data_IF_957852423997
#
_entry.id   IF_957852423997
#
_cell.length_a   1.000
_cell.length_b   1.000
_cell.length_c   1.000
_cell.angle_alpha   90.00
_cell.angle_beta   90.00
_cell.angle_gamma   90.00
#
_symmetry.space_group_name_H-M   'P 1'
#
loop_
_entity.id
_entity.type
_entity.pdbx_description
1 polymer ?
#
# COMPACT_ATOMS: atom_id res chain seq x y z
N UNK A 1 9.19 20.41 -5.90
CA UNK A 1 8.95 21.35 -4.43
C UNK A 1 9.32 19.36 -3.21
N UNK A 2 8.61 18.42 -3.94
CA UNK A 2 8.24 17.48 -2.94
C UNK A 2 10.01 16.78 -3.18
N UNK A 3 10.30 16.14 -4.70
CA UNK A 3 11.70 16.09 -4.78
C UNK A 3 12.69 16.40 -3.67
N UNK A 4 13.16 17.55 -4.57
CA UNK A 4 14.03 18.70 -3.54
C UNK A 4 13.87 18.30 -1.79
N UNK A 5 13.15 18.58 -1.28
CA UNK A 5 12.54 18.52 0.27
C UNK A 5 13.10 16.89 0.85
N UNK A 6 12.78 15.89 0.11
CA UNK A 6 13.04 14.53 0.75
C UNK A 6 14.49 14.59 0.55
N UNK A 7 15.19 14.45 -0.92
CA UNK A 7 16.40 15.07 -0.79
C UNK A 7 17.48 15.56 0.45
N UNK A 8 16.71 16.70 0.47
CA UNK A 8 17.20 17.65 1.52
C UNK A 8 17.46 17.07 2.77
N UNK A 9 16.15 16.46 3.36
CA UNK A 9 15.95 16.16 4.83
C UNK A 9 17.12 14.61 4.61
N UNK A 10 16.92 13.99 3.87
CA UNK A 10 17.82 12.75 3.62
C UNK A 10 19.47 13.05 4.03
N UNK A 11 19.95 14.29 3.36
CA UNK A 11 21.29 14.48 3.23
C UNK A 11 21.43 15.67 4.68
N UNK A 12 20.47 16.17 4.72
CA UNK A 12 20.94 17.27 6.26
C UNK A 12 20.90 16.04 7.54
N UNK A 13 20.28 15.27 7.46
CA UNK A 13 20.06 13.83 8.55
C UNK A 13 21.56 13.19 8.68
N UNK A 14 21.82 12.63 7.03
CA UNK A 14 23.09 11.65 7.19
C UNK A 14 24.46 13.04 7.96
N UNK A 15 24.20 14.41 6.76
CA UNK A 15 25.42 14.95 7.61
C UNK A 15 25.53 15.47 8.95
N UNK A 16 24.04 15.52 9.89
CA UNK A 16 23.45 15.32 10.82
C UNK A 16 24.39 14.01 11.71
N UNK A 17 24.60 13.09 11.52
CA UNK A 17 25.09 11.71 12.10
C UNK A 17 24.20 10.46 12.16
N UNK A 18 22.70 11.28 11.81
CA UNK A 18 21.57 10.38 11.97
C UNK A 18 21.27 8.89 11.02
N UNK A 19 21.75 8.04 11.32
CA UNK A 19 21.04 6.78 10.25
C UNK A 19 19.89 6.04 10.25
N UNK A 20 18.86 6.85 11.00
CA UNK A 20 17.53 6.20 11.24
C UNK A 20 16.46 6.35 9.75
N UNK A 21 16.57 5.40 9.05
CA UNK A 21 15.65 5.31 7.94
C UNK A 21 14.52 6.13 7.48
N UNK A 22 14.20 6.51 6.38
CA UNK A 22 13.39 7.52 6.06
C UNK A 22 12.30 6.52 5.41
N UNK A 23 10.80 6.70 6.26
CA UNK A 23 9.62 5.81 5.17
C UNK A 23 8.75 7.05 4.96
N UNK A 24 8.92 6.91 3.31
CA UNK A 24 7.95 8.12 2.40
C UNK A 24 6.49 7.55 2.72
N UNK A 25 5.36 8.00 2.85
CA UNK A 25 4.25 8.04 2.87
C UNK A 25 3.41 8.64 1.82
N UNK A 26 3.23 8.19 0.76
CA UNK A 26 3.04 8.21 -0.62
C UNK A 26 1.36 7.84 -0.91
N UNK A 27 0.54 9.16 -1.16
CA UNK A 27 -1.18 9.16 -1.74
C UNK A 27 -1.23 10.03 -3.07
N UNK A 28 -2.64 9.25 -3.54
CA UNK A 28 -2.72 9.94 -4.99
C UNK A 28 -1.47 9.86 -6.08
N UNK A 29 -0.62 9.53 -6.15
CA UNK A 29 0.37 9.98 -6.85
C UNK A 29 1.68 9.20 -6.79
N UNK A 30 1.40 8.26 -7.68
CA UNK A 30 2.25 6.88 -8.18
C UNK A 30 3.66 8.06 -8.73
N UNK A 31 3.59 9.13 -8.71
CA UNK A 31 5.16 9.44 -9.55
C UNK A 31 6.00 10.23 -8.15
N UNK A 32 5.28 10.22 -7.00
CA UNK A 32 5.50 10.80 -6.27
C UNK A 32 6.40 9.66 -5.50
N UNK A 33 5.39 8.50 -5.55
CA UNK A 33 6.48 7.14 -5.15
C UNK A 33 8.07 6.78 -6.13
N UNK A 34 7.88 6.98 -7.27
CA UNK A 34 9.11 6.85 -8.16
C UNK A 34 10.02 7.84 -7.23
N UNK A 35 9.62 8.89 -7.52
CA UNK A 35 10.90 9.82 -6.60
C UNK A 35 11.21 9.97 -4.87
N UNK A 36 9.90 9.30 -4.39
CA UNK A 36 10.30 8.76 -2.75
C UNK A 36 11.63 7.43 -3.13
N UNK A 37 11.06 6.62 -3.95
CA UNK A 37 12.30 5.94 -3.86
C UNK A 37 13.65 6.03 -4.11
N UNK A 38 13.79 6.92 -4.48
CA UNK A 38 14.91 7.52 -4.71
C UNK A 38 15.90 7.82 -3.50
N UNK A 39 15.20 8.67 -2.53
CA UNK A 39 15.86 9.02 -1.42
C UNK A 39 15.25 8.61 -0.08
N UNK A 40 14.37 7.81 0.20
CA UNK A 40 13.92 7.10 1.54
C UNK A 40 14.57 5.33 1.18
N UNK A 41 14.30 4.98 2.28
CA UNK A 41 14.66 3.45 2.54
C UNK A 41 13.05 2.71 2.76
N UNK A 42 12.32 3.38 2.45
CA UNK A 42 11.13 3.12 2.66
C UNK A 42 10.27 3.40 1.87
N UNK A 43 9.10 3.33 0.92
CA UNK A 43 8.28 3.99 0.42
C UNK A 43 6.69 3.53 0.81
N UNK A 44 5.61 3.92 1.30
CA UNK A 44 4.35 3.52 1.47
C UNK A 44 3.55 3.75 0.46
N UNK A 45 2.62 2.86 -0.15
CA UNK A 45 1.45 3.31 -1.30
C UNK A 45 0.64 2.98 -1.12
N UNK A 46 -0.53 3.32 -1.55
CA UNK A 46 -2.14 2.93 -0.74
C UNK A 46 -2.71 2.13 -2.25
N UNK A 47 -3.11 1.15 -1.91
CA UNK A 47 -3.45 0.21 -3.97
C UNK A 47 -4.87 1.01 -3.75
N UNK A 48 -5.13 1.54 -2.87
CA UNK A 48 -6.96 2.07 -2.96
C UNK A 48 -7.12 3.79 -3.99
N UNK A 49 -5.78 3.63 -4.42
CA UNK A 49 -5.71 5.24 -4.27
C UNK A 49 -4.26 5.87 -5.06
N UNK A 50 -3.30 4.53 -6.00
CA UNK A 50 -2.30 4.46 -6.07
C UNK A 50 -2.30 4.77 -8.23
N UNK A 51 -2.84 4.21 -8.48
CA UNK A 51 -3.85 3.93 -10.15
C UNK A 51 -5.11 4.43 -10.31
N UNK A 52 -5.87 3.82 -9.42
CA UNK A 52 -7.16 3.74 -9.39
C UNK A 52 -7.41 5.13 -9.03
N UNK A 53 -8.96 5.81 -9.65
CA UNK A 53 -9.12 7.09 -9.66
C UNK A 53 -9.81 7.43 -7.53
N UNK A 54 -9.19 8.71 -7.39
CA UNK A 54 -9.67 8.57 -5.61
C UNK A 54 -11.14 8.49 -5.71
N UNK A 55 -11.61 8.06 -4.52
CA UNK A 55 -13.18 7.48 -4.45
C UNK A 55 -14.07 8.56 -4.94
N UNK A 56 -15.16 8.33 -6.23
CA UNK A 56 -15.97 9.15 -5.98
C UNK A 56 -17.36 8.57 -6.12
N UNK A 57 -17.29 7.44 -5.35
CA UNK A 57 -18.62 6.88 -4.87
C UNK A 57 -19.79 6.53 -5.81
N UNK A 58 -19.28 6.60 -7.33
CA UNK A 58 -19.69 6.17 -8.60
C UNK A 58 -20.26 4.22 -7.96
N UNK A 59 -21.12 3.87 -8.48
CA UNK A 59 -21.39 2.44 -8.89
C UNK A 59 -20.49 2.30 -10.43
N UNK A 60 -19.84 1.61 -10.21
CA UNK A 60 -19.02 1.45 -11.74
C UNK A 60 -19.29 -0.20 -11.41
N UNK A 61 -20.01 -0.72 -12.64
CA UNK A 61 -20.10 -1.98 -13.06
C UNK A 61 -18.84 -2.94 -14.13
N UNK A 62 -17.78 -3.51 -13.49
CA UNK A 62 -16.56 -3.98 -14.53
C UNK A 62 -16.90 -4.91 -15.04
N UNK A 63 -17.20 -5.44 -16.42
CA UNK A 63 -16.71 -7.41 -16.66
C UNK A 63 -15.65 -7.71 -16.36
N UNK A 64 -15.42 -8.47 -16.40
CA UNK A 64 -14.36 -9.55 -15.63
C UNK A 64 -12.86 -8.85 -16.98
N UNK A 65 -13.27 -8.71 -18.04
CA UNK A 65 -12.13 -8.54 -19.21
C UNK A 65 -12.12 -6.85 -18.80
N UNK A 66 -12.85 -5.53 -18.00
CA UNK A 66 -12.60 -4.30 -18.38
C UNK A 66 -11.87 -4.71 -16.64
N UNK A 67 -11.91 -5.35 -16.05
CA UNK A 67 -11.34 -5.67 -14.69
C UNK A 67 -10.02 -5.96 -15.31
N UNK A 68 -9.27 -7.18 -15.49
CA UNK A 68 -8.57 -7.42 -15.81
C UNK A 68 -7.46 -6.48 -16.72
N UNK A 69 -8.24 -5.22 -17.51
CA UNK A 69 -7.38 -4.39 -17.93
C UNK A 69 -7.33 -3.46 -17.03
N UNK A 70 -7.85 -3.34 -15.74
CA UNK A 70 -7.85 -2.42 -14.72
C UNK A 70 -6.43 -2.54 -13.58
N UNK A 71 -6.76 -4.08 -14.05
CA UNK A 71 -5.06 -4.69 -13.25
C UNK A 71 -3.90 -4.44 -13.86
N UNK A 72 -4.04 -5.04 -15.01
CA UNK A 72 -2.86 -4.22 -16.48
C UNK A 72 -2.73 -3.01 -16.32
N UNK A 73 -3.58 -2.04 -15.84
CA UNK A 73 -3.01 -0.79 -15.74
C UNK A 73 -2.28 -0.51 -14.80
N UNK A 74 -2.69 -1.41 -13.37
CA UNK A 74 -1.76 -0.89 -12.44
C UNK A 74 -0.67 -1.82 -12.68
N UNK A 75 -0.65 -2.88 -12.98
CA UNK A 75 0.84 -3.63 -13.65
C UNK A 75 1.76 -3.16 -14.22
N UNK A 76 1.20 -2.24 -14.98
CA UNK A 76 1.99 -1.48 -15.97
C UNK A 76 2.66 0.26 -15.69
N UNK A 77 1.85 0.92 -14.14
CA UNK A 77 2.53 1.59 -13.58
C UNK A 77 3.41 1.24 -11.99
N UNK A 78 3.20 0.23 -11.39
CA UNK A 78 3.72 -0.70 -10.88
C UNK A 78 5.52 -1.22 -11.46
N UNK A 79 5.55 -1.36 -12.62
CA UNK A 79 6.44 -2.13 -12.97
C UNK A 79 7.79 -1.32 -12.77
N UNK A 80 7.73 0.10 -13.49
CA UNK A 80 8.66 1.05 -13.55
C UNK A 80 9.25 1.37 -11.72
N UNK A 81 8.17 1.80 -11.25
CA UNK A 81 8.62 1.87 -9.13
C UNK A 81 9.25 0.82 -9.06
N UNK A 82 8.80 -0.64 -8.93
CA UNK A 82 9.59 -1.91 -8.56
C UNK A 82 11.10 -1.72 -9.29
N UNK A 83 11.36 -1.56 -9.90
CA UNK A 83 13.06 -1.31 -11.06
C UNK A 83 13.12 -0.42 -10.10
N UNK A 84 12.55 0.80 -9.95
CA UNK A 84 13.68 1.99 -9.00
C UNK A 84 13.87 1.45 -7.59
N UNK A 85 12.94 0.99 -6.95
CA UNK A 85 12.93 0.54 -5.58
C UNK A 85 14.09 -0.89 -6.09
N UNK A 86 14.42 -1.73 -6.72
CA UNK A 86 15.47 -2.41 -6.71
C UNK A 86 16.59 -2.23 -6.77
N UNK A 87 16.65 -1.22 -7.94
CA UNK A 87 18.31 -0.12 -7.86
C UNK A 87 18.59 0.45 -6.45
N UNK A 88 17.74 0.86 -5.89
CA UNK A 88 17.92 1.30 -4.92
C UNK A 88 17.73 0.75 -3.31
N UNK A 89 17.84 -0.18 -3.34
CA UNK A 89 17.35 -1.09 -2.13
C UNK A 89 16.09 -0.37 -1.04
N UNK A 90 15.31 0.23 -1.89
CA UNK A 90 13.96 0.92 -0.91
C UNK A 90 12.82 -0.19 -0.90
N UNK A 91 12.65 -0.36 0.72
CA UNK A 91 11.58 -1.67 0.54
C UNK A 91 10.15 -0.82 0.16
N UNK A 92 9.08 -1.67 0.47
CA UNK A 92 7.89 -1.07 -0.02
C UNK A 92 6.84 -1.62 1.06
N UNK A 93 5.75 -0.33 1.70
CA UNK A 93 4.69 -1.13 2.77
C UNK A 93 3.76 -0.43 1.58
N UNK A 94 2.81 -1.91 1.49
CA UNK A 94 1.97 -1.95 0.80
C UNK A 94 0.72 -1.35 2.11
N UNK A 95 -0.01 -0.37 1.96
CA UNK A 95 -0.24 0.18 3.38
C UNK A 95 -1.69 0.34 2.94
N UNK A 96 -2.91 -0.84 2.84
CA UNK A 96 -4.06 -0.83 2.81
C UNK A 96 -5.24 -0.15 3.81
N UNK A 97 -5.70 0.87 3.37
CA UNK A 97 -6.82 1.51 4.34
C UNK A 97 -8.46 1.28 4.03
N UNK A 98 -9.08 0.79 5.00
CA UNK A 98 -10.51 0.71 4.79
C UNK A 98 -11.39 1.68 4.41
N UNK A 99 -10.80 2.39 4.51
CA UNK A 99 -11.94 4.18 4.39
C UNK A 99 -11.60 4.80 2.99
N UNK A 100 -10.68 4.21 2.63
CA UNK A 100 -9.93 4.52 1.12
C UNK A 100 -9.83 3.39 -0.44
N UNK A 101 -10.35 2.10 0.01
CA UNK A 101 -10.67 1.17 -0.81
C UNK A 101 -11.31 1.88 -2.55
N UNK A 102 -10.53 1.52 -3.14
CA UNK A 102 -10.91 1.75 -4.90
C UNK A 102 -12.69 1.61 -5.03
N UNK A 103 -12.96 1.96 -5.86
CA UNK A 103 -14.69 2.10 -6.30
C UNK A 103 -14.75 0.90 -7.12
N UNK A 104 -13.60 0.47 -7.86
CA UNK A 104 -13.53 -0.97 -8.25
C UNK A 104 -13.71 -2.33 -7.55
N UNK A 105 -12.69 -2.20 -6.55
CA UNK A 105 -13.17 -3.06 -5.48
C UNK A 105 -14.41 -3.51 -4.91
N UNK A 106 -14.74 -1.75 -4.51
CA UNK A 106 -16.45 -1.61 -3.63
C UNK A 106 -16.72 -2.33 -4.42
N UNK A 107 -17.11 -2.01 -5.44
CA UNK A 107 -18.26 -2.69 -6.60
C UNK A 107 -18.30 -4.01 -6.84
N UNK A 108 -16.82 -4.53 -6.86
CA UNK A 108 -16.61 -6.23 -7.17
C UNK A 108 -17.07 -7.10 -5.23
N UNK A 109 -16.31 -6.55 -4.65
CA UNK A 109 -16.18 -7.24 -3.13
C UNK A 109 -16.86 -6.64 -2.26
N UNK A 110 -17.45 -5.24 -1.88
CA UNK A 110 -17.90 -4.76 -1.53
C UNK A 110 -16.96 -4.11 -0.38
N UNK A 111 -17.78 -3.33 0.41
CA UNK A 111 -16.89 -2.77 1.98
C UNK A 111 -16.63 -3.58 2.75
N UNK A 112 -15.64 -4.40 2.44
CA UNK A 112 -15.76 -5.96 3.58
C UNK A 112 -14.28 -6.41 4.04
N UNK A 113 -14.08 -6.88 4.50
CA UNK A 113 -12.75 -8.03 4.62
C UNK A 113 -12.60 -8.48 3.35
N UNK A 114 -12.87 -9.31 2.97
CA UNK A 114 -12.50 -9.52 1.39
C UNK A 114 -12.18 -9.00 0.12
N UNK A 115 -12.75 -7.44 0.46
CA UNK A 115 -12.47 -6.83 -0.66
C UNK A 115 -11.33 -5.68 -0.17
N UNK A 116 -11.09 -5.77 1.05
CA UNK A 116 -9.39 -5.09 1.93
C UNK A 116 -8.66 -6.39 1.27
N UNK A 117 -8.83 -7.55 1.62
CA UNK A 117 -7.58 -8.13 1.15
C UNK A 117 -7.59 -8.76 0.11
N UNK A 118 -8.52 -8.51 -1.16
CA UNK A 118 -8.26 -8.50 -2.61
C UNK A 118 -7.64 -7.35 -3.14
N UNK A 119 -7.64 -6.01 -2.51
CA UNK A 119 -6.96 -4.60 -2.94
C UNK A 119 -5.12 -5.31 -2.56
N UNK A 120 -5.06 -5.79 -1.33
CA UNK A 120 -3.84 -6.22 -0.80
C UNK A 120 -3.42 -7.10 -1.79
N UNK A 121 -4.25 -8.09 -2.23
CA UNK A 121 -3.47 -9.64 -2.48
C UNK A 121 -3.26 -9.23 -4.82
N UNK A 122 -4.06 -8.16 -4.95
CA UNK A 122 -3.28 -7.97 -6.53
C UNK A 122 -2.16 -6.81 -6.68
N UNK A 123 -1.67 -6.57 -5.81
CA UNK A 123 -0.68 -5.86 -5.48
C UNK A 123 0.45 -6.47 -5.07
N UNK A 124 0.43 -7.99 -4.37
CA UNK A 124 1.00 -8.78 -4.04
C UNK A 124 1.72 -9.43 -4.67
N UNK A 125 0.72 -9.97 -5.68
CA UNK A 125 0.94 -10.81 -6.86
C UNK A 125 1.73 -10.38 -7.90
N UNK A 126 1.50 -8.90 -8.24
CA UNK A 126 2.23 -7.90 -9.46
C UNK A 126 3.89 -8.29 -8.61
N UNK A 127 3.93 -7.87 -6.98
CA UNK A 127 5.56 -7.67 -6.57
C UNK A 127 6.14 -9.39 -6.90
N UNK A 128 5.47 -10.37 -6.46
CA UNK A 128 6.00 -11.69 -6.25
C UNK A 128 6.27 -11.96 -8.01
N UNK A 129 5.33 -11.63 -8.84
CA UNK A 129 5.46 -11.89 -10.38
C UNK A 129 6.78 -10.99 -10.68
N UNK A 130 7.26 -9.72 -10.41
CA UNK A 130 8.22 -8.89 -10.62
C UNK A 130 9.30 -9.57 -9.70
N UNK A 131 8.96 -10.55 -8.70
CA UNK A 131 10.56 -11.11 -7.86
C UNK A 131 11.14 -9.94 -7.00
N UNK A 132 10.09 -9.22 -6.48
CA UNK A 132 10.59 -8.19 -5.71
C UNK A 132 9.56 -8.65 -4.27
N UNK A 133 10.96 -8.67 -3.08
CA UNK A 133 10.04 -9.20 -1.73
C UNK A 133 10.06 -8.49 -0.20
N UNK A 134 11.09 -7.66 -0.91
CA UNK A 134 11.01 -6.48 -0.16
C UNK A 134 9.79 -5.50 0.27
N UNK A 135 8.59 -6.30 0.78
CA UNK A 135 7.62 -5.67 1.28
C UNK A 135 7.35 -6.00 2.62
N UNK A 136 6.57 -4.91 3.16
CA UNK A 136 5.81 -5.13 4.52
C UNK A 136 4.49 -4.52 4.25
N UNK A 137 3.06 -5.28 4.83
CA UNK A 137 1.98 -5.11 4.65
C UNK A 137 1.40 -3.95 5.62
N UNK A 138 0.71 -3.30 5.71
CA UNK A 138 -0.22 -2.88 6.73
C UNK A 138 -2.06 -3.06 6.49
N UNK A 139 -2.78 -3.47 6.86
CA UNK A 139 -4.14 -3.71 6.61
C UNK A 139 -4.60 -2.77 8.11
N UNK A 140 -5.41 -1.00 7.96
CA UNK A 140 -5.83 -0.51 8.93
C UNK A 140 -7.20 -0.15 8.52
N UNK A 141 -7.84 -0.18 9.56
CA UNK A 141 -9.41 0.03 9.77
C UNK A 141 -9.61 0.85 11.04
N UNK A 142 -10.96 1.35 11.29
CA UNK A 142 -11.03 2.74 12.57
C UNK A 142 -12.13 1.50 13.07
N UNK A 143 -12.51 0.10 12.11
CA UNK A 143 -13.29 -0.76 13.13
C UNK A 143 -12.13 -1.87 13.49
N UNK A 144 -12.14 -2.34 14.85
CA UNK A 144 -10.95 -3.17 15.19
C UNK A 144 -11.57 -4.58 14.87
N UNK A 145 -12.37 -4.88 14.96
CA UNK A 145 -12.90 -6.18 14.81
C UNK A 145 -12.55 -6.47 13.01
N UNK A 146 -12.92 -5.30 12.22
CA UNK A 146 -12.98 -5.39 10.58
C UNK A 146 -11.67 -5.78 10.65
N UNK A 147 -10.46 -4.78 11.03
CA UNK A 147 -9.15 -4.80 10.67
C UNK A 147 -8.55 -6.68 11.01
N UNK A 148 -9.46 -7.28 12.23
CA UNK A 148 -8.40 -8.44 12.81
C UNK A 148 -8.85 -9.25 12.07
N UNK A 149 -10.09 -9.52 11.17
CA UNK A 149 -10.70 -9.86 10.65
C UNK A 149 -10.04 -10.42 9.32
N UNK A 150 -9.52 -9.13 8.72
CA UNK A 150 -8.89 -8.99 6.98
C UNK A 150 -7.81 -9.19 7.54
N UNK A 151 -7.14 -9.07 8.46
CA UNK A 151 -5.92 -9.52 8.78
C UNK A 151 -5.46 -10.99 8.72
N UNK A 152 -6.57 -11.52 9.58
CA UNK A 152 -6.24 -13.18 9.57
C UNK A 152 -6.52 -13.78 8.17
N UNK A 153 -7.53 -13.42 7.17
CA UNK A 153 -7.84 -13.87 6.02
C UNK A 153 -6.83 -13.25 5.06
N UNK A 154 -5.87 -12.20 5.49
CA UNK A 154 -5.13 -11.91 3.88
C UNK A 154 -3.78 -13.27 4.66
N UNK A 155 -3.44 -13.41 5.35
CA UNK A 155 -2.47 -14.47 5.95
C UNK A 155 -2.89 -16.10 5.55
N UNK A 156 -4.49 -16.18 5.82
CA UNK A 156 -4.89 -17.46 5.02
C UNK A 156 -4.15 -16.98 3.45
N UNK A 157 -4.66 -16.16 2.97
CA UNK A 157 -4.79 -15.67 1.43
C UNK A 157 -3.10 -15.82 1.10
N UNK A 158 -1.94 -15.31 1.56
CA UNK A 158 -1.27 -15.09 1.39
C UNK A 158 -0.52 -16.59 1.53
N UNK A 159 -0.70 -17.69 2.36
CA UNK A 159 -0.48 -19.03 2.75
C UNK A 159 -0.69 -20.01 1.35
N UNK A 160 -2.22 -19.60 1.17
CA UNK A 160 -2.15 -20.67 -0.02
C UNK A 160 -1.75 -20.37 -1.31
N UNK A 161 -0.84 -19.17 -1.57
CA UNK A 161 -0.43 -18.72 -2.36
C UNK A 161 1.02 -18.85 -2.32
N UNK A 162 2.15 -19.40 -1.04
CA UNK A 162 3.58 -19.58 -0.60
C UNK A 162 3.90 -18.49 -0.33
N UNK A 163 3.37 -17.04 0.12
CA UNK A 163 3.25 -15.87 0.28
C UNK A 163 4.05 -15.38 1.96
N UNK A 164 5.10 -14.69 2.17
CA UNK A 164 5.26 -14.65 4.31
C UNK A 164 5.79 -13.49 3.78
N UNK A 165 4.89 -12.35 4.40
CA UNK A 165 5.55 -11.55 4.28
C UNK A 165 5.47 -10.23 5.71
N UNK A 166 6.31 -9.88 6.37
CA UNK A 166 5.97 -9.15 7.79
C UNK A 166 4.54 -8.29 7.39
N UNK A 167 4.15 -8.00 8.43
CA UNK A 167 2.90 -7.26 8.80
C UNK A 167 3.56 -6.28 9.54
N UNK A 168 2.45 -4.72 9.50
CA UNK A 168 2.46 -3.97 10.07
C UNK A 168 1.18 -3.38 10.79
N UNK A 169 0.84 -3.96 12.08
CA UNK A 169 -0.44 -4.10 12.08
C UNK A 169 -0.59 -1.99 13.07
N UNK A 170 -2.20 -1.78 12.87
CA UNK A 170 -2.60 -1.11 13.34
C UNK A 170 -4.35 -0.09 13.22
N UNK A 171 -4.58 0.71 14.13
CA UNK A 171 -5.91 1.27 13.97
C UNK A 171 -5.82 2.23 13.54
N UNK A 172 -7.01 2.68 12.28
CA UNK A 172 -6.97 3.98 12.14
C UNK A 172 -7.67 4.55 12.86
N UNK A 173 -7.67 5.65 12.83
CA UNK A 173 -8.44 7.14 14.32
C UNK A 173 -8.95 6.32 15.32
N UNK A 174 -7.79 5.75 16.31
CA UNK A 174 -7.85 5.25 17.42
C UNK A 174 -8.65 5.86 18.50
N UNK A 175 -8.12 7.47 18.44
CA UNK A 175 -8.39 8.11 19.50
C UNK A 175 -6.83 8.15 20.35
N UNK A 176 -7.07 9.13 21.37
CA UNK A 176 -6.32 9.97 21.85
C UNK A 176 -6.05 9.12 23.22
N UNK A 177 -5.38 9.43 24.10
CA UNK A 177 -4.82 8.92 25.64
C UNK A 177 -5.57 7.47 25.78
N UNK A 178 -6.20 7.57 26.68
CA UNK A 178 -6.42 5.73 27.01
C UNK A 178 -7.20 5.30 26.46
N UNK A 179 -8.41 5.88 25.71
CA UNK A 179 -9.18 5.35 24.60
C UNK A 179 -8.26 5.06 23.27
N UNK A 180 -6.86 5.67 22.86
CA UNK A 180 -6.46 4.59 21.65
C UNK A 180 -5.43 3.57 22.50
N UNK A 181 -5.29 3.50 23.01
CA UNK A 181 -4.60 2.20 23.82
C UNK A 181 -5.59 1.10 23.82
N UNK A 182 -6.26 1.43 24.54
CA UNK A 182 -7.49 0.23 24.47
C UNK A 182 -7.98 -0.33 23.06
N UNK A 183 -7.96 0.54 22.32
CA UNK A 183 -8.87 0.05 20.96
C UNK A 183 -7.91 -0.34 19.94
#
# INVERSE_FOLDING_TARGET
LFRSNLQHINAGLRAAGYNTPLCADVHFNANVADVAALYAEKVRINPGNYVDPARTFKKLEYTDEEYAQELKKIEDRLVPFINICKENHTAVRIGVNHGSLSDRIRNRYGDTPEGIVASCMEFLRIFRKYNFHDVVISIKSSNTVVMVRSVRLLVSEMEKEGMTYPLHLGVTEAGEGEDGRIK
#
